data_IF_408953334091
#
_entry.id   IF_408953334091
#
_cell.length_a   1.000
_cell.length_b   1.000
_cell.length_c   1.000
_cell.angle_alpha   90.00
_cell.angle_beta   90.00
_cell.angle_gamma   90.00
#
_symmetry.space_group_name_H-M   'P 1'
#
loop_
_entity.id
_entity.type
_entity.pdbx_description
1 polymer ?
#
# COMPACT_ATOMS: atom_id res chain seq x y z
N UNK A 1 -20.71 14.13 12.12
CA UNK A 1 -19.67 13.25 12.81
C UNK A 1 -18.94 14.75 13.00
N UNK A 2 -18.11 14.94 14.23
CA UNK A 2 -17.20 16.07 14.97
C UNK A 2 -15.66 16.10 14.19
N UNK A 3 -15.46 16.73 13.32
CA UNK A 3 -14.30 16.61 12.68
C UNK A 3 -13.49 16.07 13.84
N UNK A 4 -12.86 16.65 14.82
CA UNK A 4 -12.29 16.11 15.68
C UNK A 4 -12.22 14.29 15.70
N UNK A 5 -13.68 14.00 16.23
CA UNK A 5 -13.13 12.60 16.17
C UNK A 5 -12.92 11.90 15.00
N UNK A 6 -13.49 12.43 13.68
CA UNK A 6 -13.06 11.95 12.28
C UNK A 6 -11.09 11.76 12.29
N UNK A 7 -10.81 12.78 13.10
CA UNK A 7 -9.52 13.15 12.65
C UNK A 7 -9.16 12.19 13.80
N UNK A 8 -9.14 11.58 14.73
CA UNK A 8 -8.83 11.28 15.94
C UNK A 8 -8.63 9.47 15.21
N UNK A 9 -9.80 9.43 14.50
CA UNK A 9 -9.74 7.98 13.88
C UNK A 9 -8.84 7.65 12.71
N UNK A 10 -8.30 8.52 12.09
CA UNK A 10 -7.39 8.51 10.70
C UNK A 10 -6.18 8.11 10.65
N UNK A 11 -5.99 7.27 9.87
CA UNK A 11 -4.54 6.51 10.47
C UNK A 11 -2.96 7.22 10.01
N UNK A 12 -1.72 7.26 11.07
CA UNK A 12 -1.01 8.40 10.65
C UNK A 12 -0.28 7.51 9.39
N UNK A 13 0.32 8.29 8.68
CA UNK A 13 1.32 8.06 7.69
C UNK A 13 2.02 6.63 8.25
N UNK A 14 2.79 6.51 9.11
CA UNK A 14 3.66 5.86 9.78
C UNK A 14 3.45 4.67 10.16
N UNK A 15 1.55 4.24 10.20
CA UNK A 15 1.26 3.36 10.64
C UNK A 15 0.60 2.89 9.25
N UNK A 16 0.38 3.79 8.18
CA UNK A 16 -0.70 2.82 6.92
C UNK A 16 0.43 2.43 6.01
N UNK A 17 1.55 3.03 6.22
CA UNK A 17 2.77 2.99 5.00
C UNK A 17 4.22 2.13 5.52
N UNK A 18 3.52 1.32 6.67
CA UNK A 18 4.43 0.05 7.41
C UNK A 18 4.05 -0.98 6.06
N UNK A 19 5.56 -1.81 6.89
CA UNK A 19 5.85 -3.12 6.23
C UNK A 19 4.68 -4.32 6.46
N UNK A 20 4.54 -4.50 4.96
CA UNK A 20 2.84 -5.43 5.15
C UNK A 20 2.25 -5.24 4.40
N UNK A 21 1.83 -3.72 4.38
CA UNK A 21 0.97 -3.44 4.25
C UNK A 21 0.52 -3.27 2.38
N UNK A 22 -0.50 -3.26 2.21
CA UNK A 22 -1.08 -3.51 0.48
C UNK A 22 -1.23 -2.01 -0.40
N UNK A 23 -0.88 -1.80 -0.83
CA UNK A 23 -0.70 -0.26 -1.60
C UNK A 23 -0.91 -0.26 -3.14
N UNK A 24 -1.73 0.66 -3.67
CA UNK A 24 -1.92 0.89 -5.03
C UNK A 24 -1.50 2.32 -5.13
N UNK A 25 -0.47 2.39 -5.93
CA UNK A 25 0.65 3.66 -5.97
C UNK A 25 0.18 4.11 -7.68
N UNK A 26 0.18 5.31 -7.76
CA UNK A 26 -0.10 6.24 -8.82
C UNK A 26 1.36 7.28 -9.03
N UNK A 27 2.23 6.74 -9.98
CA UNK A 27 2.83 7.37 -10.30
C UNK A 27 2.75 8.83 -10.91
N UNK A 28 3.12 10.05 -11.30
CA UNK A 28 3.46 11.37 -12.06
C UNK A 28 3.23 10.73 -13.00
N UNK A 29 3.62 9.72 -13.40
CA UNK A 29 3.53 9.29 -15.02
C UNK A 29 2.28 8.58 -15.13
N UNK A 30 1.18 8.46 -14.96
CA UNK A 30 0.01 7.67 -14.84
C UNK A 30 0.27 6.35 -14.52
N UNK A 31 0.87 5.45 -14.27
CA UNK A 31 1.29 4.48 -14.39
C UNK A 31 0.96 4.11 -12.63
N UNK A 32 0.03 2.79 -12.51
CA UNK A 32 -0.33 2.31 -11.17
C UNK A 32 0.21 0.94 -11.11
N UNK A 33 0.49 1.11 -9.82
CA UNK A 33 1.70 0.00 -9.45
C UNK A 33 0.91 -0.24 -7.86
N UNK A 34 0.66 -1.73 -7.72
CA UNK A 34 0.50 -2.03 -6.50
C UNK A 34 0.76 -3.27 -6.01
N UNK A 35 1.47 -3.65 -5.09
CA UNK A 35 1.85 -4.49 -4.09
C UNK A 35 2.16 -4.13 -2.62
N UNK A 36 2.67 -4.89 -2.06
CA UNK A 36 2.86 -5.06 -0.55
C UNK A 36 4.08 -4.22 -0.24
N UNK A 37 4.34 -3.43 1.17
CA UNK A 37 5.43 -2.30 1.13
C UNK A 37 6.23 -3.69 1.74
N UNK A 38 7.65 -3.45 1.34
CA UNK A 38 8.37 -4.64 2.19
C UNK A 38 9.35 -3.74 2.84
N UNK A 39 9.51 -2.35 2.25
CA UNK A 39 10.26 -1.41 3.38
C UNK A 39 10.06 0.13 3.12
N UNK A 40 10.36 0.72 3.79
CA UNK A 40 9.91 2.07 3.62
C UNK A 40 11.10 2.74 4.25
N UNK A 41 11.61 3.54 3.11
CA UNK A 41 13.04 4.28 4.02
C UNK A 41 12.69 5.96 3.74
N UNK A 42 13.43 7.17 3.84
CA UNK A 42 13.51 8.26 3.55
C UNK A 42 13.69 8.82 1.90
N UNK A 43 14.17 7.97 0.95
CA UNK A 43 13.61 8.11 0.20
C UNK A 43 13.10 7.73 -0.94
N UNK A 44 11.85 6.43 -0.44
CA UNK A 44 11.02 5.54 -0.87
C UNK A 44 10.94 4.42 -0.38
N UNK A 45 9.93 3.84 -1.04
CA UNK A 45 8.81 2.67 -0.90
C UNK A 45 9.69 1.67 -2.24
N UNK A 46 9.98 0.48 -0.98
CA UNK A 46 10.27 -0.70 -1.73
C UNK A 46 8.89 -1.52 -1.61
N UNK A 47 8.64 -1.98 -2.71
CA UNK A 47 7.39 -2.76 -3.20
C UNK A 47 7.46 -4.20 -3.63
N UNK A 48 6.65 -5.12 -2.92
CA UNK A 48 6.48 -6.23 -3.88
C UNK A 48 5.57 -6.98 -4.59
N UNK A 49 6.00 -6.75 -6.11
CA UNK A 49 4.88 -6.50 -7.12
C UNK A 49 4.69 -7.77 -7.71
N UNK A 50 4.93 -9.12 -7.42
CA UNK A 50 4.75 -10.04 -7.63
C UNK A 50 3.29 -10.49 -8.12
N UNK A 51 3.32 -10.74 -9.05
CA UNK A 51 1.74 -11.35 -9.49
C UNK A 51 1.52 -12.49 -9.78
N UNK A 52 0.87 -13.18 -9.44
CA UNK A 52 1.02 -15.07 -9.50
C UNK A 52 0.48 -15.65 -10.74
N UNK A 53 0.03 -14.27 -12.17
CA UNK A 53 -0.16 -14.88 -13.10
C UNK A 53 1.17 -14.98 -14.10
N UNK A 54 2.12 -13.86 -13.61
CA UNK A 54 2.89 -13.86 -14.69
C UNK A 54 3.89 -14.52 -13.93
N UNK A 55 4.89 -14.84 -14.55
CA UNK A 55 6.17 -15.81 -13.87
C UNK A 55 6.88 -14.74 -13.91
N UNK A 56 6.95 -14.06 -12.81
CA UNK A 56 7.81 -12.87 -12.91
C UNK A 56 7.68 -12.37 -11.12
N UNK A 57 8.56 -11.93 -10.75
CA UNK A 57 8.89 -12.11 -8.93
C UNK A 57 9.65 -10.49 -9.19
N UNK A 58 9.60 -9.55 -8.33
CA UNK A 58 10.20 -8.43 -8.38
C UNK A 58 10.07 -7.44 -7.64
N UNK A 59 10.71 -7.26 -6.76
CA UNK A 59 10.60 -6.07 -6.31
C UNK A 59 10.89 -4.40 -7.11
N UNK A 60 9.99 -3.27 -6.68
CA UNK A 60 10.22 -2.07 -7.69
C UNK A 60 10.60 -0.96 -6.42
N UNK A 61 11.70 -0.39 -6.31
CA UNK A 61 11.26 0.78 -5.84
C UNK A 61 11.17 2.12 -6.64
N UNK A 62 10.38 2.96 -5.46
CA UNK A 62 9.33 3.85 -5.86
C UNK A 62 9.87 5.74 -5.05
N UNK A 63 11.14 6.37 -5.65
CA UNK A 63 11.50 7.31 -4.87
C UNK A 63 10.05 8.37 -4.31
N UNK A 64 9.85 9.05 -3.27
CA UNK A 64 8.89 9.28 -2.91
C UNK A 64 8.63 10.35 -4.04
N UNK A 65 9.43 11.51 -5.17
CA UNK A 65 9.52 12.14 -6.12
C UNK A 65 8.59 11.73 -7.16
N UNK A 66 8.43 10.32 -7.20
CA UNK A 66 8.18 9.94 -8.60
C UNK A 66 6.23 9.66 -8.01
N UNK A 67 5.82 9.43 -6.52
CA UNK A 67 4.67 9.02 -6.10
C UNK A 67 3.78 10.26 -6.22
N UNK A 68 2.50 10.19 -6.96
CA UNK A 68 1.75 11.19 -7.00
C UNK A 68 0.83 10.70 -5.52
N UNK A 69 0.38 9.60 -5.46
CA UNK A 69 -0.76 8.81 -4.89
C UNK A 69 -0.66 8.13 -4.10
N UNK A 70 -1.19 7.59 -3.29
CA UNK A 70 -1.36 6.00 -1.73
C UNK A 70 -2.20 6.21 -2.21
N UNK A 71 -2.93 4.53 -2.41
CA UNK A 71 -3.96 4.35 -1.82
C UNK A 71 -3.84 2.98 -1.08
N UNK A 72 -4.36 3.08 0.46
CA UNK A 72 -4.12 2.08 1.07
C UNK A 72 -5.44 1.09 1.01
N UNK A 73 -4.83 -0.14 0.81
CA UNK A 73 -6.29 -1.32 1.02
C UNK A 73 -6.08 -1.98 2.39
N UNK A 74 -7.08 -2.47 2.64
CA UNK A 74 -7.37 -3.08 4.02
C UNK A 74 -8.27 -4.20 3.50
N UNK A 75 -7.34 -5.03 3.26
CA UNK A 75 -7.95 -6.26 2.22
C UNK A 75 -8.15 -7.29 3.57
N UNK A 76 -7.22 -7.40 4.55
CA UNK A 76 -7.43 -8.58 4.85
C UNK A 76 -8.43 -9.12 5.31
N UNK A 77 -8.95 -8.62 6.69
CA UNK A 77 -9.97 -9.12 7.60
C UNK A 77 -11.16 -9.85 6.82
N UNK A 78 -11.37 -8.89 5.92
CA UNK A 78 -12.55 -9.10 5.01
C UNK A 78 -12.58 -10.55 4.77
N UNK A 79 -11.22 -11.45 4.23
CA UNK A 79 -11.57 -12.69 3.19
C UNK A 79 -10.98 -13.33 4.21
N UNK A 80 -10.80 -13.41 5.64
CA UNK A 80 -10.95 -14.49 6.31
C UNK A 80 -11.93 -14.91 6.66
N UNK A 81 -12.86 -14.13 6.91
CA UNK A 81 -13.86 -14.54 7.50
C UNK A 81 -15.17 -15.45 6.61
N UNK A 82 -14.64 -15.73 5.67
CA UNK A 82 -14.98 -16.47 4.59
C UNK A 82 -14.80 -17.95 4.34
N UNK A 83 -13.78 -18.43 5.34
CA UNK A 83 -13.63 -19.71 5.00
C UNK A 83 -14.35 -20.64 5.83
N UNK A 84 -15.33 -21.19 5.29
CA UNK A 84 -16.39 -22.18 5.63
C UNK A 84 -16.13 -22.82 6.56
N UNK A 85 -15.23 -22.79 6.77
CA UNK A 85 -14.81 -24.15 7.72
C UNK A 85 -15.35 -24.87 7.21
#
# INVERSE_FOLDING_TARGET
MDPQEWLARAPKVSDALKKGMFVSITTWSGREIAGLICDREQSGLLLDVSEPDVDSEGYVFLPWSSIEQVKIREVTQRRVKFLPG
#
